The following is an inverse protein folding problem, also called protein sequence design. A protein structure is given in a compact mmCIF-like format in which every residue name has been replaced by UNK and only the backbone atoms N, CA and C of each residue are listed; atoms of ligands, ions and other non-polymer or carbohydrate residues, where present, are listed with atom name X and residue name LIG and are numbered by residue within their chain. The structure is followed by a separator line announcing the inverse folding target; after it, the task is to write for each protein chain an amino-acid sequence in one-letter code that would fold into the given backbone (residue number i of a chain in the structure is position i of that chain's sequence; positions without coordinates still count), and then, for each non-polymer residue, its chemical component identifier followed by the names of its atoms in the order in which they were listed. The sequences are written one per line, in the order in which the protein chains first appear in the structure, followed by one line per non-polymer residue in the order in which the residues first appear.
data_IF_521152375479
#
_entry.id   IF_521152375479
#
_cell.length_a   1.000
_cell.length_b   1.000
_cell.length_c   1.000
_cell.angle_alpha   90.00
_cell.angle_beta   90.00
_cell.angle_gamma   90.00
#
_symmetry.space_group_name_H-M   'P 1'
#
loop_
_entity.id
_entity.type
_entity.pdbx_description
1 polymer ?
#
# COMPACT_ATOMS: atom_id res chain seq x y z
N UNK A 1 8.00 -4.55 5.09
CA UNK A 1 7.13 -3.52 6.45
C UNK A 1 5.93 -3.40 6.45
N UNK A 2 4.95 -3.66 7.18
CA UNK A 2 3.46 -3.10 7.38
C UNK A 2 3.31 -2.25 7.08
N UNK A 3 2.52 -1.58 6.20
CA UNK A 3 1.77 0.03 5.67
C UNK A 3 1.41 0.55 7.62
N UNK A 4 1.39 1.76 7.67
CA UNK A 4 0.80 2.52 9.11
C UNK A 4 -0.76 2.23 8.79
N UNK A 5 -1.39 2.06 9.82
CA UNK A 5 -2.70 2.07 9.43
C UNK A 5 -3.06 3.50 9.19
N UNK A 6 -3.09 4.35 9.96
CA UNK A 6 -3.28 5.72 8.89
C UNK A 6 -3.16 5.92 7.74
N UNK A 7 -1.85 5.73 6.88
CA UNK A 7 -1.37 5.59 5.50
C UNK A 7 -2.63 4.96 4.62
N UNK A 8 -2.80 3.61 5.66
CA UNK A 8 -4.08 2.02 4.64
C UNK A 8 -5.27 3.26 4.81
N UNK A 9 -5.53 3.88 5.64
CA UNK A 9 -6.98 4.66 6.09
C UNK A 9 -6.69 5.95 5.08
N UNK A 10 -5.91 6.30 4.67
CA UNK A 10 -6.15 7.51 3.92
C UNK A 10 -6.24 6.94 1.79
N UNK A 11 -5.11 5.97 2.23
CA UNK A 11 -5.44 5.68 0.47
C UNK A 11 -7.15 4.78 0.24
N UNK A 12 -7.34 4.28 1.32
CA UNK A 12 -8.96 3.52 0.99
C UNK A 12 -10.10 4.89 0.80
N UNK A 13 -9.66 5.98 1.50
CA UNK A 13 -10.89 7.24 1.61
C UNK A 13 -10.53 7.79 0.12
N UNK A 14 -9.45 8.13 -0.13
CA UNK A 14 -8.76 8.51 -1.44
C UNK A 14 -9.72 8.16 -2.68
N UNK A 15 -9.49 6.17 -2.75
CA UNK A 15 -9.82 5.82 -4.02
C UNK A 15 -11.32 5.20 -3.64
N UNK A 16 -11.84 5.03 -2.32
CA UNK A 16 -13.08 4.17 -2.55
C UNK A 16 -14.10 4.42 -3.46
N UNK A 17 -15.33 3.68 -3.90
CA UNK A 17 -16.35 4.01 -4.70
C UNK A 17 -17.49 4.21 -4.08
N UNK A 18 -17.59 4.19 -2.62
CA UNK A 18 -18.62 4.42 -1.97
C UNK A 18 -18.43 4.21 -0.47
N UNK A 19 -19.09 4.71 0.18
CA UNK A 19 -18.61 5.53 1.80
C UNK A 19 -17.80 3.39 2.46
N UNK A 20 -18.84 2.36 2.08
CA UNK A 20 -18.17 1.30 2.86
C UNK A 20 -17.27 0.45 1.98
N UNK A 21 -16.66 0.90 0.88
CA UNK A 21 -15.93 0.12 0.19
C UNK A 21 -13.99 0.27 0.58
N UNK A 22 -14.10 -1.11 0.78
CA UNK A 22 -12.63 -1.37 1.60
C UNK A 22 -11.73 -2.22 0.50
N UNK A 23 -12.67 -2.86 -0.65
CA UNK A 23 -12.18 -3.79 -1.63
C UNK A 23 -12.57 -3.89 -3.07
N UNK A 24 -12.69 -2.74 -3.46
CA UNK A 24 -12.89 -2.63 -4.81
C UNK A 24 -11.67 -3.13 -5.35
N UNK A 25 -11.33 -3.25 -6.75
CA UNK A 25 -10.26 -3.19 -7.39
C UNK A 25 -9.63 -2.29 -7.35
N UNK A 26 -10.05 -0.63 -7.27
CA UNK A 26 -9.35 0.59 -7.02
C UNK A 26 -8.92 0.31 -6.00
N UNK A 27 -9.36 0.47 -4.78
CA UNK A 27 -8.76 0.72 -3.49
C UNK A 27 -7.69 -0.42 -3.92
N UNK A 28 -7.64 -1.48 -3.76
CA UNK A 28 -6.72 -2.53 -3.62
C UNK A 28 -5.65 -2.62 -4.62
N UNK A 29 -5.78 -1.68 -5.81
CA UNK A 29 -4.48 -1.39 -6.63
C UNK A 29 -4.05 -0.33 -5.92
N UNK A 30 -4.52 0.60 -5.44
CA UNK A 30 -3.87 1.62 -4.51
C UNK A 30 -3.24 1.42 -3.52
N UNK A 31 -3.79 0.43 -2.79
CA UNK A 31 -2.98 -0.35 -1.87
C UNK A 31 -1.86 -1.61 -2.08
N UNK A 32 -2.09 -2.08 -2.73
CA UNK A 32 -0.76 -2.69 -3.46
C UNK A 32 0.21 -1.74 -4.13
N UNK A 33 -0.07 -0.92 -4.66
CA UNK A 33 1.05 0.42 -5.85
C UNK A 33 1.70 1.58 -4.35
N UNK A 34 1.06 1.36 -3.52
CA UNK A 34 1.77 1.92 -2.14
C UNK A 34 2.82 0.81 -1.38
N UNK A 35 2.46 -0.17 -1.13
CA UNK A 35 3.25 -1.63 -0.60
C UNK A 35 4.07 -1.38 -1.33
N UNK A 36 4.40 -1.75 -3.16
CA UNK A 36 5.22 -1.58 -3.73
C UNK A 36 6.34 -0.74 -3.79
N UNK A 37 5.91 1.03 -3.99
CA UNK A 37 7.11 1.76 -3.88
C UNK A 37 7.11 1.82 -2.33
N UNK A 38 7.11 1.48 -1.17
CA UNK A 38 7.71 1.02 0.31
C UNK A 38 8.50 -0.10 0.00
N UNK A 39 8.17 -1.32 -1.03
CA UNK A 39 9.10 -2.01 -0.62
C UNK A 39 10.40 -1.83 -1.53
N UNK A 40 10.15 -0.66 -2.66
CA UNK A 40 10.96 -0.59 -3.49
C UNK A 40 12.34 0.32 -2.98
N UNK A 41 11.65 1.53 -1.81
CA UNK A 41 12.65 2.07 -1.39
C UNK A 41 12.95 1.28 -0.23
N UNK A 42 12.92 0.40 0.72
CA UNK A 42 13.29 -0.13 1.29
C UNK A 42 14.27 -1.94 0.74
N UNK A 43 14.15 -2.00 -0.73
CA UNK A 43 15.18 -2.76 -0.97
C UNK A 43 16.38 -1.98 -1.59
N UNK A 44 16.22 -0.49 -2.21
CA UNK A 44 17.49 0.24 -2.73
C UNK A 44 18.09 0.61 -1.53
N UNK A 45 18.13 0.80 -0.07
CA UNK A 45 18.93 0.69 1.02
C UNK A 45 19.25 -0.36 1.71
N UNK A 46 18.74 -1.71 1.34
CA UNK A 46 18.63 -3.17 1.78
C UNK A 46 18.80 -4.09 0.79
N UNK A 47 20.09 -3.50 -0.23
CA UNK A 47 20.30 -4.67 -1.30
C UNK A 47 20.60 -6.11 -1.34
N UNK A 48 20.64 -6.44 -0.20
CA UNK A 48 20.75 -8.04 0.04
C UNK A 48 19.57 -9.09 0.63
N UNK A 49 18.63 -8.05 1.29
CA UNK A 49 17.07 -8.36 1.41
C UNK A 49 16.50 -9.15 0.49
N UNK A 50 16.88 -10.48 0.26
CA UNK A 50 15.78 -11.28 -0.71
C UNK A 50 14.79 -11.58 -0.31
N UNK A 51 14.36 -11.56 1.03
CA UNK A 51 13.04 -12.39 1.83
C UNK A 51 11.97 -11.28 2.04
N UNK A 52 12.09 -10.14 2.03
CA UNK A 52 11.01 -9.61 2.17
C UNK A 52 9.59 -9.18 2.23
#
# INVERSE_FOLDING_TARGET
MPLVRERKSSIIEEHKIHETDTGSPEVQIALLTARINQLTEHLKEHKKDFHS
#
